data_IF_032039612942
#
_entry.id   IF_032039612942
#
_cell.length_a   1.000
_cell.length_b   1.000
_cell.length_c   1.000
_cell.angle_alpha   90.00
_cell.angle_beta   90.00
_cell.angle_gamma   90.00
#
_symmetry.space_group_name_H-M   'P 1'
#
loop_
_entity.id
_entity.type
_entity.pdbx_description
1 polymer ?
#
# COMPACT_ATOMS: atom_id res chain seq x y z
N UNK A 1 39.69 16.73 -40.78
CA UNK A 1 40.68 17.88 -39.88
C UNK A 1 39.74 17.72 -38.58
N UNK A 2 40.77 16.72 -37.88
CA UNK A 2 39.97 16.95 -36.14
C UNK A 2 38.82 16.09 -35.70
N UNK A 3 38.50 15.05 -35.37
CA UNK A 3 37.18 14.24 -34.59
C UNK A 3 37.58 14.66 -32.88
N UNK A 4 36.30 15.09 -32.30
CA UNK A 4 35.85 15.20 -30.97
C UNK A 4 35.28 14.08 -30.55
N UNK A 5 36.06 13.94 -29.09
CA UNK A 5 35.72 12.35 -28.61
C UNK A 5 34.88 12.47 -27.95
N UNK A 6 34.13 11.17 -27.89
CA UNK A 6 33.02 10.49 -27.06
C UNK A 6 33.87 10.16 -25.75
N UNK A 7 32.33 10.45 -25.04
CA UNK A 7 32.34 9.95 -23.76
C UNK A 7 31.68 8.67 -23.22
N UNK A 8 32.85 8.09 -22.06
CA UNK A 8 33.04 7.11 -21.77
C UNK A 8 32.25 6.71 -20.26
N UNK A 9 31.06 5.97 -20.13
CA UNK A 9 30.52 5.92 -18.69
C UNK A 9 31.09 5.78 -17.43
N UNK A 10 30.38 6.45 -16.65
CA UNK A 10 31.64 5.33 -15.35
C UNK A 10 31.06 4.30 -14.62
N UNK A 11 32.33 3.67 -14.74
CA UNK A 11 31.86 1.98 -13.60
C UNK A 11 32.66 2.30 -13.08
N UNK A 12 31.14 1.97 -11.81
CA UNK A 12 31.47 1.91 -10.26
C UNK A 12 32.93 0.33 -10.45
N UNK A 13 33.90 0.71 -9.73
CA UNK A 13 34.82 -0.14 -9.08
C UNK A 13 35.42 0.05 -7.73
N UNK A 14 34.91 -1.42 -7.28
CA UNK A 14 34.85 -1.69 -5.71
C UNK A 14 36.44 -1.77 -5.38
N UNK A 15 36.26 -0.78 -4.00
CA UNK A 15 37.52 -0.89 -3.48
C UNK A 15 39.08 -1.97 -2.92
N UNK A 16 39.66 -2.04 -3.01
CA UNK A 16 41.16 -2.20 -2.61
C UNK A 16 41.17 -3.72 -1.96
N UNK A 17 41.81 -4.95 -2.34
CA UNK A 17 43.28 -3.77 -1.34
C UNK A 17 44.63 -5.55 -1.71
N UNK A 18 45.40 -5.08 -2.21
CA UNK A 18 46.33 -6.00 -2.43
C UNK A 18 47.98 -6.00 -2.44
N UNK A 19 48.98 -5.18 -1.87
CA UNK A 19 50.06 -4.82 -2.64
C UNK A 19 51.12 -5.94 -1.83
N UNK A 20 51.38 -6.63 -2.86
CA UNK A 20 52.74 -7.41 -2.84
C UNK A 20 53.74 -6.94 -3.56
N UNK A 21 54.82 -5.79 -2.24
CA UNK A 21 55.40 -4.69 -3.14
C UNK A 21 57.14 -6.35 -3.00
N UNK A 22 57.25 -6.69 -4.07
CA UNK A 22 58.75 -7.43 -4.29
C UNK A 22 59.90 -6.54 -4.90
N UNK A 23 60.36 -5.93 -3.94
CA UNK A 23 61.28 -5.09 -4.61
C UNK A 23 62.78 -5.49 -4.26
N UNK A 24 63.34 -5.85 -5.39
CA UNK A 24 64.78 -6.50 -5.68
C UNK A 24 65.47 -5.65 -6.37
N UNK A 25 66.39 -4.58 -5.85
CA UNK A 25 67.08 -3.90 -5.62
C UNK A 25 68.46 -4.39 -6.18
N UNK A 26 69.13 -5.01 -7.37
CA UNK A 26 70.61 -4.90 -7.40
C UNK A 26 70.82 -4.00 -7.59
N UNK A 27 71.41 -3.33 -7.22
CA UNK A 27 72.66 -2.44 -6.77
C UNK A 27 74.39 -3.12 -6.94
N UNK A 28 74.54 -2.66 -8.05
CA UNK A 28 76.18 -2.88 -8.76
C UNK A 28 76.63 -1.83 -7.60
N UNK A 29 77.54 -2.37 -6.89
CA UNK A 29 78.86 -1.64 -6.05
C UNK A 29 80.20 -1.81 -6.32
N UNK A 30 80.71 -1.05 -6.39
CA UNK A 30 82.11 -1.38 -7.39
C UNK A 30 82.86 -1.44 -5.88
N UNK A 31 83.73 -2.90 -6.02
CA UNK A 31 84.79 -3.71 -5.04
C UNK A 31 85.92 -2.27 -4.64
N UNK A 32 85.87 -1.90 -3.51
CA UNK A 32 86.77 -1.46 -2.35
C UNK A 32 87.53 -2.07 -1.88
N UNK A 33 88.75 -3.14 -1.75
CA UNK A 33 89.18 -3.64 -0.83
C UNK A 33 89.44 -2.58 0.24
N UNK A 34 88.99 -3.02 1.58
CA UNK A 34 89.34 -2.51 2.65
C UNK A 34 89.66 -3.75 3.98
N UNK A 35 90.58 -3.72 4.50
CA UNK A 35 91.31 -4.99 4.91
C UNK A 35 90.11 -5.44 5.74
N UNK A 36 90.23 -6.84 6.04
CA UNK A 36 88.60 -7.59 6.31
C UNK A 36 89.59 -8.06 7.74
N UNK A 37 90.24 -7.48 8.91
CA UNK A 37 90.08 -7.32 10.21
C UNK A 37 88.91 -8.16 10.57
N UNK A 38 88.90 -9.53 10.82
CA UNK A 38 88.23 -10.14 11.65
C UNK A 38 87.43 -9.65 12.65
N UNK A 39 86.54 -9.61 13.22
CA UNK A 39 85.52 -8.97 13.82
C UNK A 39 85.95 -9.48 15.09
N UNK A 40 86.22 -8.44 16.31
CA UNK A 40 86.56 -9.17 17.55
C UNK A 40 85.61 -9.86 17.79
N UNK A 41 86.03 -10.52 19.02
CA UNK A 41 85.05 -11.80 19.40
C UNK A 41 84.13 -11.31 20.60
N UNK A 42 83.89 -9.33 20.64
CA UNK A 42 83.09 -8.94 20.90
C UNK A 42 81.81 -8.64 19.96
N UNK A 43 82.17 -8.14 18.91
CA UNK A 43 81.23 -7.96 17.71
C UNK A 43 80.60 -9.17 16.82
N UNK A 44 81.66 -9.92 17.16
CA UNK A 44 80.96 -11.32 16.40
C UNK A 44 79.81 -12.09 17.71
N UNK A 45 80.27 -11.86 18.85
CA UNK A 45 78.91 -11.94 19.96
C UNK A 45 77.87 -11.08 19.60
N UNK A 46 78.10 -9.96 19.55
CA UNK A 46 76.83 -8.75 19.18
C UNK A 46 75.95 -9.36 17.62
N UNK A 47 76.93 -9.68 16.92
CA UNK A 47 76.08 -10.02 15.47
C UNK A 47 74.97 -11.59 15.80
N UNK A 48 76.01 -12.49 16.48
CA UNK A 48 75.18 -13.79 17.04
C UNK A 48 74.05 -13.55 17.64
N UNK A 49 74.40 -12.28 18.51
CA UNK A 49 72.76 -12.13 19.45
C UNK A 49 72.02 -11.37 18.44
N UNK A 50 71.99 -10.58 17.75
CA UNK A 50 70.99 -10.14 16.34
C UNK A 50 70.57 -10.64 15.26
N UNK A 51 71.52 -12.08 14.99
CA UNK A 51 70.60 -13.20 14.39
C UNK A 51 69.66 -13.60 15.02
N UNK A 52 70.08 -14.23 16.56
CA UNK A 52 69.27 -14.43 17.40
C UNK A 52 67.58 -14.16 17.38
N UNK A 53 67.97 -12.97 17.74
CA UNK A 53 66.83 -12.12 17.33
C UNK A 53 65.66 -11.99 16.40
N UNK A 54 66.64 -12.11 15.11
CA UNK A 54 65.80 -12.41 13.60
C UNK A 54 65.43 -13.04 13.47
N UNK A 55 66.17 -14.45 13.78
CA UNK A 55 65.77 -15.94 13.87
C UNK A 55 63.95 -16.14 14.84
N UNK A 56 63.94 -15.42 16.04
CA UNK A 56 62.62 -15.56 16.96
C UNK A 56 62.14 -14.30 15.97
N UNK A 57 62.17 -13.59 15.49
CA UNK A 57 60.71 -12.67 14.74
C UNK A 57 60.84 -13.82 13.65
N UNK A 58 61.21 -13.90 13.12
CA UNK A 58 60.97 -14.93 11.56
C UNK A 58 60.39 -16.29 11.97
N UNK A 59 60.35 -16.49 13.10
CA UNK A 59 60.18 -17.75 13.55
C UNK A 59 58.75 -17.52 14.05
N UNK A 60 58.23 -16.19 14.78
CA UNK A 60 57.43 -16.01 15.23
C UNK A 60 56.03 -15.70 13.75
N UNK A 61 56.48 -14.49 12.69
CA UNK A 61 55.90 -14.65 11.76
C UNK A 61 55.34 -15.53 11.21
N UNK A 62 56.17 -17.02 11.10
CA UNK A 62 56.13 -18.32 10.19
C UNK A 62 54.86 -19.20 11.15
N UNK A 63 54.64 -18.94 12.55
CA UNK A 63 53.88 -19.54 13.09
C UNK A 63 52.49 -18.77 13.08
N UNK A 64 52.74 -17.67 12.97
CA UNK A 64 51.57 -16.40 12.86
C UNK A 64 51.14 -17.00 11.34
N UNK A 65 52.13 -16.59 9.76
CA UNK A 65 51.23 -17.27 9.01
C UNK A 65 50.39 -18.88 8.84
N UNK A 66 51.35 -19.68 9.77
CA UNK A 66 50.34 -21.34 9.66
C UNK A 66 49.35 -21.06 10.31
N UNK A 67 49.29 -20.11 11.65
CA UNK A 67 47.60 -20.02 12.09
C UNK A 67 46.83 -19.26 11.08
N UNK A 68 47.32 -18.76 10.73
CA UNK A 68 46.35 -17.75 9.50
C UNK A 68 45.51 -18.48 8.38
N UNK A 69 46.60 -19.10 7.90
CA UNK A 69 46.36 -20.30 6.68
C UNK A 69 45.96 -21.67 7.62
N UNK A 70 45.66 -21.62 8.59
CA UNK A 70 45.09 -22.88 9.43
C UNK A 70 43.27 -22.14 9.15
N UNK A 71 42.86 -21.15 9.70
CA UNK A 71 41.74 -20.89 9.72
C UNK A 71 41.17 -20.32 8.74
N UNK A 72 42.29 -19.44 7.62
CA UNK A 72 41.66 -19.07 6.23
C UNK A 72 41.12 -21.16 5.63
N UNK A 73 41.98 -21.80 6.20
CA UNK A 73 41.43 -23.39 5.62
C UNK A 73 39.58 -23.59 6.33
N UNK A 74 40.18 -23.60 7.14
CA UNK A 74 38.51 -24.05 7.78
C UNK A 74 37.15 -23.17 7.78
N UNK A 75 37.63 -21.73 7.33
CA UNK A 75 36.36 -20.75 6.86
C UNK A 75 35.88 -21.20 5.85
N UNK A 76 36.84 -21.77 4.03
CA UNK A 76 37.14 -22.38 2.79
C UNK A 76 36.11 -23.54 3.08
N UNK A 77 36.30 -24.00 3.62
CA UNK A 77 35.75 -25.54 4.57
C UNK A 77 34.08 -25.16 4.53
N UNK A 78 34.21 -24.17 5.34
CA UNK A 78 32.68 -24.04 6.22
C UNK A 78 32.06 -23.26 4.54
N UNK A 79 32.42 -21.69 3.70
CA UNK A 79 31.77 -21.32 2.72
C UNK A 79 31.26 -22.56 2.07
N UNK A 80 32.48 -23.63 1.58
CA UNK A 80 32.32 -24.66 0.79
C UNK A 80 31.01 -25.84 1.07
N UNK A 81 30.75 -26.04 2.52
CA UNK A 81 29.63 -26.80 2.98
C UNK A 81 28.17 -25.86 2.65
N UNK A 82 27.99 -24.36 3.36
CA UNK A 82 26.87 -23.92 2.63
C UNK A 82 26.70 -23.50 1.14
N UNK A 83 27.70 -23.14 0.23
CA UNK A 83 27.12 -23.13 -0.70
C UNK A 83 27.18 -24.39 -1.26
N UNK A 84 27.34 -25.48 -0.71
CA UNK A 84 26.62 -26.78 -1.04
C UNK A 84 25.26 -27.25 -0.94
N UNK A 85 24.97 -26.46 0.34
CA UNK A 85 23.49 -26.68 0.92
C UNK A 85 23.00 -25.99 0.05
N UNK A 86 23.48 -24.56 -0.27
CA UNK A 86 22.19 -23.68 -1.06
C UNK A 86 22.02 -23.90 -2.35
N UNK A 87 22.86 -24.81 -3.16
CA UNK A 87 22.70 -25.23 -4.64
C UNK A 87 21.74 -26.59 -4.62
N UNK A 88 21.59 -27.07 -3.35
CA UNK A 88 20.94 -28.12 -2.95
C UNK A 88 19.40 -27.57 -3.07
N UNK A 89 19.03 -27.00 -2.03
CA UNK A 89 17.99 -25.64 -1.70
C UNK A 89 17.68 -25.57 -2.93
N UNK A 90 18.43 -25.14 -4.08
CA UNK A 90 17.85 -23.92 -4.84
C UNK A 90 17.33 -25.17 -6.15
N UNK A 91 18.11 -26.51 -6.27
CA UNK A 91 17.51 -27.66 -6.87
C UNK A 91 16.39 -28.31 -6.57
N UNK A 92 16.41 -28.13 -5.31
CA UNK A 92 14.79 -28.46 -4.97
C UNK A 92 13.57 -27.34 -5.16
N UNK A 93 14.00 -26.27 -5.34
CA UNK A 93 12.93 -24.67 -5.68
C UNK A 93 12.86 -25.04 -6.45
N UNK A 94 13.92 -25.10 -7.85
CA UNK A 94 13.66 -25.25 -8.93
C UNK A 94 12.42 -26.43 -9.63
N UNK A 95 12.76 -27.56 -9.04
CA UNK A 95 11.77 -28.84 -9.13
C UNK A 95 10.85 -28.71 -8.57
N UNK A 96 10.29 -28.14 -7.76
CA UNK A 96 9.34 -28.07 -6.85
C UNK A 96 8.39 -27.05 -7.92
N UNK A 97 9.10 -25.69 -8.28
CA UNK A 97 8.20 -24.95 -9.31
C UNK A 97 7.87 -25.46 -10.60
N UNK A 98 8.80 -26.20 -11.17
CA UNK A 98 7.96 -26.70 -12.44
C UNK A 98 7.14 -28.23 -11.87
N UNK A 99 7.31 -28.36 -10.70
CA UNK A 99 5.89 -29.21 -10.68
C UNK A 99 4.76 -28.69 -10.29
N UNK A 100 4.26 -27.04 -9.55
CA UNK A 100 3.75 -26.47 -9.55
C UNK A 100 3.18 -25.77 -10.96
N UNK A 101 4.00 -25.74 -11.93
CA UNK A 101 3.90 -24.70 -12.99
C UNK A 101 3.10 -25.91 -13.75
N UNK A 102 3.54 -26.93 -13.82
CA UNK A 102 2.80 -28.35 -14.40
C UNK A 102 1.32 -28.70 -13.60
N UNK A 103 1.27 -28.11 -12.52
CA UNK A 103 0.24 -28.97 -12.22
C UNK A 103 -0.93 -27.17 -12.22
N UNK A 104 -0.47 -26.08 -12.79
CA UNK A 104 -0.98 -24.82 -13.03
C UNK A 104 -1.62 -24.64 -14.43
N UNK A 105 -0.87 -25.38 -15.08
CA UNK A 105 -1.18 -25.77 -16.75
C UNK A 105 -1.99 -26.82 -16.63
N UNK A 106 -1.92 -27.97 -16.09
CA UNK A 106 -3.16 -29.26 -15.60
C UNK A 106 -4.41 -28.25 -15.56
N UNK A 107 -4.44 -27.54 -14.67
CA UNK A 107 -5.66 -26.98 -13.77
C UNK A 107 -6.25 -25.93 -14.93
N UNK A 108 -5.95 -25.41 -15.58
CA UNK A 108 -5.73 -24.27 -16.40
C UNK A 108 -6.52 -25.07 -17.59
N UNK A 109 -5.98 -26.46 -18.05
CA UNK A 109 -6.64 -26.73 -19.18
C UNK A 109 -8.08 -27.51 -18.87
N UNK A 110 -8.09 -28.03 -17.38
CA UNK A 110 -8.94 -29.12 -17.01
C UNK A 110 -10.22 -27.95 -16.45
N UNK A 111 -9.69 -26.28 -16.46
CA UNK A 111 -10.97 -25.22 -16.22
C UNK A 111 -11.67 -25.12 -17.46
N UNK A 112 -10.41 -25.00 -18.73
CA UNK A 112 -10.54 -24.62 -20.08
C UNK A 112 -11.63 -25.70 -20.68
N UNK A 113 -11.29 -26.67 -20.43
CA UNK A 113 -12.06 -28.23 -20.76
C UNK A 113 -13.65 -28.18 -20.10
N UNK A 114 -13.90 -27.79 -18.72
CA UNK A 114 -14.44 -27.59 -18.01
C UNK A 114 -15.52 -26.60 -18.46
N UNK A 115 -15.08 -25.59 -18.62
CA UNK A 115 -15.64 -24.08 -19.37
C UNK A 115 -16.41 -24.78 -20.93
N UNK A 116 -15.35 -25.24 -21.49
CA UNK A 116 -16.21 -25.31 -22.65
C UNK A 116 -17.12 -26.86 -22.99
N UNK A 117 -17.16 -27.81 -21.90
CA UNK A 117 -17.98 -29.28 -22.55
C UNK A 117 -19.21 -28.84 -21.37
N UNK A 118 -19.08 -27.99 -20.39
CA UNK A 118 -20.49 -28.27 -19.64
C UNK A 118 -21.89 -27.09 -19.97
N UNK A 119 -21.37 -26.27 -20.69
CA UNK A 119 -22.32 -24.90 -20.77
C UNK A 119 -22.33 -24.89 -22.60
N UNK A 120 -21.47 -24.71 -23.10
CA UNK A 120 -21.11 -23.99 -24.46
C UNK A 120 -21.42 -22.65 -24.64
N UNK A 121 -21.23 -21.59 -23.63
CA UNK A 121 -21.54 -20.19 -23.20
C UNK A 121 -20.09 -19.86 -23.69
N UNK A 122 -20.43 -18.63 -24.40
CA UNK A 122 -19.20 -17.71 -24.77
C UNK A 122 -18.25 -17.13 -23.88
N UNK A 123 -17.31 -16.56 -24.35
CA UNK A 123 -15.92 -16.26 -23.41
C UNK A 123 -16.35 -15.15 -22.57
N UNK A 124 -16.95 -14.45 -22.44
CA UNK A 124 -17.74 -13.41 -21.86
C UNK A 124 -17.69 -13.70 -20.42
N UNK A 125 -18.13 -14.77 -19.97
CA UNK A 125 -18.00 -15.40 -18.50
C UNK A 125 -16.54 -15.29 -17.67
N UNK A 126 -15.25 -15.75 -18.52
CA UNK A 126 -13.96 -15.63 -18.44
C UNK A 126 -13.88 -14.35 -17.71
N UNK A 127 -14.13 -13.23 -17.88
CA UNK A 127 -14.25 -11.73 -17.38
C UNK A 127 -14.86 -11.34 -16.76
N UNK A 128 -16.01 -11.76 -16.24
CA UNK A 128 -17.43 -11.42 -15.36
C UNK A 128 -16.42 -11.73 -13.98
N UNK A 129 -16.35 -11.35 -13.43
CA UNK A 129 -16.05 -11.21 -11.51
C UNK A 129 -17.89 -11.49 -10.93
N UNK A 130 -17.80 -12.14 -9.82
CA UNK A 130 -19.36 -11.65 -9.01
C UNK A 130 -18.66 -12.11 -7.85
N UNK A 131 -19.31 -11.40 -6.66
CA UNK A 131 -18.72 -10.84 -5.03
C UNK A 131 -19.89 -10.73 -4.79
N UNK A 132 -19.89 -10.62 -3.16
CA UNK A 132 -20.61 -10.30 -2.28
C UNK A 132 -20.54 -10.32 -1.22
N UNK A 133 -21.11 -9.86 0.22
CA UNK A 133 -20.96 -10.01 1.23
C UNK A 133 -22.27 -9.74 1.89
N UNK A 134 -22.34 -10.11 3.46
CA UNK A 134 -23.51 -10.01 4.15
C UNK A 134 -23.59 -9.65 5.32
N UNK A 135 -24.40 -9.04 6.59
CA UNK A 135 -23.95 -8.40 7.65
C UNK A 135 -25.31 -8.84 8.36
N UNK A 136 -25.13 -9.56 9.87
CA UNK A 136 -26.17 -9.57 10.54
C UNK A 136 -25.77 -9.16 11.91
N UNK A 137 -26.65 -7.71 12.43
CA UNK A 137 -26.04 -7.44 13.47
C UNK A 137 -27.11 -7.61 14.79
N UNK A 138 -26.67 -7.43 15.97
CA UNK A 138 -27.64 -7.42 16.86
C UNK A 138 -26.78 -6.79 18.13
N UNK A 139 -27.74 -5.76 18.11
CA UNK A 139 -27.47 -4.63 19.16
C UNK A 139 -28.16 -4.65 20.67
N UNK A 140 -27.05 -4.96 21.49
CA UNK A 140 -28.10 -4.70 22.75
C UNK A 140 -28.51 -3.14 23.65
N UNK A 141 -29.34 -2.31 23.00
CA UNK A 141 -29.34 -1.18 23.69
C UNK A 141 -29.46 -0.55 25.40
N UNK A 142 -29.12 -0.07 25.88
CA UNK A 142 -29.48 0.35 27.56
C UNK A 142 -29.98 1.28 27.42
N UNK A 143 -31.94 1.03 27.99
CA UNK A 143 -32.37 2.45 28.05
C UNK A 143 -33.05 2.22 26.53
N UNK A 144 -33.28 1.50 25.60
CA UNK A 144 -33.95 1.61 24.33
C UNK A 144 -33.92 0.19 23.85
N UNK A 145 -34.62 -0.60 22.85
CA UNK A 145 -35.08 -1.57 22.90
C UNK A 145 -33.70 -2.55 21.85
N UNK A 146 -33.80 -3.43 21.83
CA UNK A 146 -33.00 -4.59 21.63
C UNK A 146 -32.94 -4.73 20.05
N UNK A 147 -32.14 -4.70 19.56
CA UNK A 147 -32.33 -4.89 17.93
C UNK A 147 -31.70 -6.46 16.66
N UNK A 148 -32.28 -6.95 16.34
CA UNK A 148 -31.74 -8.10 15.34
C UNK A 148 -31.73 -7.44 13.98
N UNK A 149 -31.11 -7.46 13.04
CA UNK A 149 -31.20 -6.56 12.04
C UNK A 149 -30.15 -7.29 10.59
N UNK A 150 -30.84 -7.49 9.37
CA UNK A 150 -30.15 -8.08 8.29
C UNK A 150 -29.51 -6.66 7.75
N UNK A 151 -28.54 -6.13 8.58
CA UNK A 151 -28.17 -4.90 8.24
C UNK A 151 -27.82 -4.53 6.68
N UNK A 152 -27.49 -5.24 5.54
CA UNK A 152 -26.97 -4.99 4.17
C UNK A 152 -26.59 -6.30 3.71
N UNK A 153 -27.14 -6.87 2.43
CA UNK A 153 -26.81 -7.77 1.73
C UNK A 153 -26.66 -7.36 0.37
N UNK A 154 -25.02 -7.34 0.03
CA UNK A 154 -24.20 -6.80 -0.85
C UNK A 154 -23.60 -7.68 -2.27
N UNK A 155 -23.94 -7.67 -3.57
CA UNK A 155 -23.62 -7.94 -4.82
C UNK A 155 -22.74 -7.29 -5.38
N UNK A 156 -21.34 -7.65 -5.41
CA UNK A 156 -21.01 -7.31 -6.39
C UNK A 156 -20.81 -7.81 -8.43
N UNK A 157 -21.19 -6.98 -9.26
CA UNK A 157 -20.70 -7.67 -10.57
C UNK A 157 -20.16 -6.88 -11.84
N UNK A 158 -18.66 -7.42 -12.08
CA UNK A 158 -17.51 -6.86 -12.57
C UNK A 158 -17.53 -7.47 -14.02
N UNK A 159 -17.32 -6.55 -14.63
CA UNK A 159 -16.85 -6.98 -16.19
C UNK A 159 -15.99 -6.13 -17.01
N UNK A 160 -14.75 -7.61 -17.70
CA UNK A 160 -13.99 -6.81 -18.24
C UNK A 160 -14.37 -6.76 -19.95
N UNK A 161 -15.18 -5.58 -20.56
CA UNK A 161 -14.91 -5.58 -21.70
C UNK A 161 -13.57 -6.19 -22.80
N UNK A 162 -12.64 -5.40 -22.52
CA UNK A 162 -11.68 -5.85 -22.91
C UNK A 162 -10.15 -4.74 -22.06
N UNK A 163 -9.19 -5.17 -22.24
CA UNK A 163 -7.46 -4.79 -21.78
C UNK A 163 -8.00 -3.06 -21.26
N UNK A 164 -8.70 -1.97 -21.44
CA UNK A 164 -8.84 -1.04 -20.85
C UNK A 164 -10.06 -0.28 -20.66
N UNK A 165 -11.35 -1.34 -20.48
CA UNK A 165 -12.52 -0.67 -20.16
C UNK A 165 -13.39 -1.68 -20.07
N UNK A 166 -13.76 -1.71 -18.70
CA UNK A 166 -14.14 -2.09 -17.26
C UNK A 166 -15.62 -1.81 -16.53
N UNK A 167 -16.74 -2.39 -16.29
CA UNK A 167 -17.60 -1.96 -15.50
C UNK A 167 -17.49 -2.86 -14.52
N UNK A 168 -17.49 -1.61 -13.33
CA UNK A 168 -18.25 -1.94 -11.74
C UNK A 168 -19.36 -1.66 -11.85
N UNK A 169 -19.97 -2.75 -10.92
CA UNK A 169 -21.31 -2.30 -10.69
C UNK A 169 -21.36 -3.08 -9.18
N UNK A 170 -21.95 -2.34 -7.97
CA UNK A 170 -22.99 -2.82 -6.80
C UNK A 170 -24.12 -2.93 -6.73
N UNK A 171 -24.95 -3.75 -6.07
CA UNK A 171 -26.45 -3.99 -5.78
C UNK A 171 -26.27 -4.46 -4.03
N UNK A 172 -26.96 -3.43 -2.81
CA UNK A 172 -27.00 -3.03 -1.79
C UNK A 172 -28.72 -3.72 -1.85
N UNK A 173 -29.32 -4.55 -0.69
CA UNK A 173 -30.34 -4.60 0.00
C UNK A 173 -30.07 -4.22 1.47
N UNK A 174 -30.67 -3.08 1.72
CA UNK A 174 -30.44 -3.10 3.30
C UNK A 174 -31.86 -3.19 4.36
N UNK A 175 -31.78 -3.43 5.24
CA UNK A 175 -32.71 -3.97 6.16
C UNK A 175 -33.63 -5.62 6.32
N UNK A 176 -33.12 -5.73 4.81
CA UNK A 176 -33.77 -7.58 5.00
C UNK A 176 -35.23 -7.48 3.64
N UNK A 177 -35.29 -5.96 3.73
CA UNK A 177 -36.32 -6.12 3.21
C UNK A 177 -37.11 -5.14 2.39
N UNK A 178 -37.15 -4.44 0.78
CA UNK A 178 -37.15 -3.25 0.57
C UNK A 178 -38.55 -3.46 -0.31
N UNK A 179 -39.25 -2.24 -0.16
CA UNK A 179 -40.46 -1.61 -0.90
C UNK A 179 -41.54 -0.52 -0.13
N UNK A 180 -42.29 -0.64 -1.03
CA UNK A 180 -43.18 0.57 -0.07
C UNK A 180 -43.91 0.48 1.15
N UNK A 181 -43.56 1.51 2.03
CA UNK A 181 -43.88 1.56 3.32
C UNK A 181 -42.75 0.26 4.52
N UNK A 182 -41.94 -0.83 3.84
CA UNK A 182 -40.62 -1.24 4.45
C UNK A 182 -39.25 -0.19 5.08
N UNK A 183 -38.92 -0.63 5.54
CA UNK A 183 -37.59 -0.31 6.37
C UNK A 183 -36.42 -0.05 5.79
N UNK A 184 -36.65 -0.94 5.05
CA UNK A 184 -35.09 -1.70 4.05
C UNK A 184 -34.88 -0.79 2.65
N UNK A 185 -34.07 -0.84 1.78
CA UNK A 185 -34.16 -0.03 0.99
C UNK A 185 -33.16 -1.45 -0.32
N UNK A 186 -33.68 -1.29 -1.50
CA UNK A 186 -32.52 -1.70 -2.76
C UNK A 186 -32.27 -0.75 -3.38
N UNK A 187 -30.50 -0.67 -3.40
CA UNK A 187 -29.62 0.35 -3.76
C UNK A 187 -28.92 -0.14 -4.50
N UNK A 188 -28.80 0.91 -5.83
CA UNK A 188 -27.61 0.96 -7.29
C UNK A 188 -26.24 1.95 -6.32
N UNK A 189 -25.29 1.24 -5.74
CA UNK A 189 -24.28 2.59 -4.84
C UNK A 189 -23.63 2.67 -5.97
N UNK A 190 -22.85 1.48 -6.63
CA UNK A 190 -22.01 1.74 -7.82
C UNK A 190 -22.54 1.53 -9.28
N UNK A 191 -22.55 1.93 -10.23
CA UNK A 191 -22.70 1.83 -11.17
C UNK A 191 -22.14 2.31 -12.34
N UNK A 192 -20.40 2.37 -12.69
CA UNK A 192 -19.35 2.71 -13.78
C UNK A 192 -19.11 2.17 -14.63
N UNK A 193 -18.54 2.73 -15.88
CA UNK A 193 -17.22 2.29 -16.84
C UNK A 193 -16.06 3.13 -16.29
N UNK A 194 -14.90 2.35 -15.99
CA UNK A 194 -13.68 2.50 -16.38
C UNK A 194 -12.96 2.82 -17.41
N UNK A 195 -12.51 3.35 -17.76
CA UNK A 195 -12.02 3.67 -18.93
C UNK A 195 -9.89 4.20 -18.52
N UNK A 196 -9.41 3.10 -18.70
CA UNK A 196 -7.62 2.95 -18.39
C UNK A 196 -6.89 3.86 -19.67
N UNK A 197 -7.02 4.87 -19.92
CA UNK A 197 -6.38 5.62 -20.82
C UNK A 197 -5.10 5.11 -21.28
N UNK A 198 -4.15 5.02 -20.16
CA UNK A 198 -2.44 4.24 -19.71
C UNK A 198 -2.96 3.76 -18.64
N UNK A 199 -1.39 3.15 -18.12
CA UNK A 199 -1.22 2.31 -16.83
C UNK A 199 -0.88 3.66 -15.88
N UNK A 200 -1.07 4.88 -16.17
CA UNK A 200 -1.02 6.22 -15.02
C UNK A 200 -2.32 6.56 -15.30
N UNK A 201 -3.10 6.27 -16.08
CA UNK A 201 -4.23 7.22 -15.88
C UNK A 201 -5.85 6.84 -16.47
N UNK A 202 -6.67 6.62 -15.45
CA UNK A 202 -8.12 6.28 -16.10
C UNK A 202 -9.24 7.73 -15.89
N UNK A 203 -9.95 6.99 -16.01
CA UNK A 203 -11.74 7.69 -15.75
C UNK A 203 -12.69 7.06 -15.58
N UNK A 204 -13.58 7.33 -14.72
CA UNK A 204 -14.15 6.38 -14.31
C UNK A 204 -15.95 7.32 -14.59
N UNK A 205 -16.90 6.77 -15.34
CA UNK A 205 -17.96 7.39 -15.58
C UNK A 205 -19.20 6.45 -15.10
N UNK A 206 -20.37 7.36 -14.20
CA UNK A 206 -21.63 6.37 -14.03
C UNK A 206 -21.64 6.64 -12.30
N UNK A 207 -22.38 6.20 -11.66
CA UNK A 207 -22.28 6.14 -10.28
C UNK A 207 -21.19 5.46 -9.33
N UNK A 208 -20.28 6.17 -8.82
CA UNK A 208 -19.47 5.71 -8.01
C UNK A 208 -19.45 6.46 -6.87
N UNK A 209 -18.51 6.19 -6.11
CA UNK A 209 -18.07 6.00 -4.43
C UNK A 209 -17.14 7.83 -4.38
N UNK A 210 -17.53 8.98 -3.39
CA UNK A 210 -16.70 9.71 -3.74
C UNK A 210 -15.59 9.88 -3.24
N UNK A 211 -14.40 10.23 -3.54
CA UNK A 211 -12.81 10.06 -3.07
C UNK A 211 -12.64 11.09 -1.86
N UNK A 212 -13.32 10.75 -0.85
CA UNK A 212 -13.20 11.37 0.92
C UNK A 212 -13.26 10.40 1.38
N UNK A 213 -12.40 10.75 2.88
CA UNK A 213 -12.24 10.06 3.88
C UNK A 213 -11.34 8.77 3.63
N UNK A 214 -11.12 7.85 4.88
CA UNK A 214 -10.81 6.56 4.89
C UNK A 214 -11.65 5.47 4.43
N UNK A 215 -13.12 5.66 5.02
CA UNK A 215 -13.99 4.75 4.58
C UNK A 215 -14.90 4.71 3.09
N UNK A 216 -15.03 6.24 3.00
CA UNK A 216 -15.99 5.83 1.91
C UNK A 216 -16.16 5.30 0.51
N UNK A 217 -14.36 4.93 0.03
CA UNK A 217 -14.46 3.88 -1.40
C UNK A 217 -14.04 3.29 -0.44
N UNK A 218 -13.79 2.32 0.76
CA UNK A 218 -13.70 0.78 1.43
C UNK A 218 -14.22 0.86 2.63
N UNK A 219 -16.08 0.90 2.21
CA UNK A 219 -16.90 1.16 3.14
C UNK A 219 -17.02 -1.00 3.86
N UNK A 220 -16.43 -1.91 3.91
CA UNK A 220 -16.81 -3.01 3.75
C UNK A 220 -16.52 -3.33 5.34
N UNK A 221 -17.23 -4.28 5.85
CA UNK A 221 -17.17 -4.31 7.25
C UNK A 221 -15.57 -4.98 7.89
N UNK A 222 -15.04 -5.72 6.84
CA UNK A 222 -13.77 -6.36 6.73
C UNK A 222 -12.45 -4.70 7.10
N UNK A 223 -12.66 -3.92 6.65
CA UNK A 223 -11.77 -2.51 6.51
C UNK A 223 -11.70 -1.55 7.71
N UNK A 224 -12.47 -2.20 8.55
CA UNK A 224 -12.61 -1.20 9.89
C UNK A 224 -12.59 -2.26 11.33
N UNK A 225 -12.63 -1.62 12.31
CA UNK A 225 -12.87 -2.09 13.56
C UNK A 225 -14.53 -1.41 13.82
N UNK A 226 -15.08 -2.23 14.45
CA UNK A 226 -16.35 -1.86 14.71
C UNK A 226 -17.21 -2.92 14.18
N UNK A 227 -18.52 -2.66 14.40
CA UNK A 227 -19.72 -3.17 14.28
C UNK A 227 -20.05 -2.16 13.34
N UNK A 228 -20.27 -1.15 13.52
CA UNK A 228 -20.35 0.42 12.99
C UNK A 228 -19.91 0.88 13.13
N UNK A 229 -20.14 1.75 11.83
CA UNK A 229 -18.87 2.66 11.29
C UNK A 229 -18.86 3.90 12.24
N UNK A 230 -17.51 4.95 12.14
CA UNK A 230 -17.24 5.77 13.24
C UNK A 230 -18.34 7.31 13.03
N UNK A 231 -18.53 7.83 13.87
CA UNK A 231 -19.20 8.86 14.05
C UNK A 231 -18.97 10.07 12.97
N UNK A 232 -17.36 10.14 12.89
CA UNK A 232 -17.02 11.04 12.38
C UNK A 232 -17.38 10.63 10.91
N UNK A 233 -16.88 9.49 9.84
CA UNK A 233 -17.23 8.94 8.91
C UNK A 233 -18.88 8.68 8.70
N UNK A 234 -19.13 8.77 9.74
CA UNK A 234 -21.19 9.11 9.56
C UNK A 234 -21.75 10.15 9.29
N UNK A 235 -21.18 11.03 10.48
CA UNK A 235 -22.04 12.36 10.34
C UNK A 235 -21.14 13.56 9.57
N UNK A 236 -19.87 13.77 9.22
CA UNK A 236 -19.06 14.84 8.75
C UNK A 236 -18.95 14.79 7.34
N UNK A 237 -18.54 12.86 6.97
CA UNK A 237 -17.86 12.55 5.70
C UNK A 237 -18.96 11.52 6.05
N UNK A 238 -20.15 11.67 5.02
CA UNK A 238 -21.57 10.92 5.28
C UNK A 238 -21.26 9.58 4.86
N UNK A 239 -20.73 9.06 5.29
CA UNK A 239 -19.69 7.15 4.26
C UNK A 239 -20.45 6.41 3.63
N UNK A 240 -20.42 5.67 2.55
CA UNK A 240 -21.17 5.28 1.64
C UNK A 240 -21.72 6.31 1.13
N UNK A 241 -21.59 7.08 0.54
CA UNK A 241 -21.39 8.43 -0.21
C UNK A 241 -21.01 8.15 -2.01
N UNK A 242 -21.85 7.78 -2.81
CA UNK A 242 -22.27 8.18 -4.39
C UNK A 242 -22.89 9.15 -4.67
N UNK A 243 -22.08 9.36 -5.62
CA UNK A 243 -22.53 10.22 -6.73
C UNK A 243 -22.65 9.92 -8.42
N UNK A 244 -23.55 10.55 -9.07
CA UNK A 244 -23.47 10.51 -10.81
C UNK A 244 -22.40 11.34 -11.05
N UNK A 245 -21.36 11.06 -11.67
CA UNK A 245 -20.36 12.28 -12.37
C UNK A 245 -19.35 11.21 -13.24
N UNK A 246 -18.20 11.95 -13.08
CA UNK A 246 -17.01 11.57 -13.83
C UNK A 246 -15.90 12.09 -13.22
N UNK A 247 -15.32 10.81 -12.66
CA UNK A 247 -13.71 11.44 -11.78
C UNK A 247 -12.97 10.90 -13.14
N UNK A 248 -11.70 11.70 -13.13
CA UNK A 248 -9.99 11.28 -13.57
C UNK A 248 -9.13 10.66 -12.32
N UNK A 249 -8.36 9.81 -12.63
CA UNK A 249 -7.61 9.11 -11.95
C UNK A 249 -6.15 9.50 -12.02
N UNK A 250 -5.48 9.81 -11.53
CA UNK A 250 -3.62 10.09 -12.39
C UNK A 250 -2.80 9.44 -11.12
N UNK A 251 -1.97 8.33 -11.62
CA UNK A 251 -1.01 8.03 -10.64
C UNK A 251 0.73 8.14 -11.24
N UNK A 252 1.62 8.50 -10.18
CA UNK A 252 2.38 8.57 -9.92
C UNK A 252 3.68 7.25 -9.72
N UNK A 253 5.07 7.15 -10.58
CA UNK A 253 5.83 5.86 -9.72
C UNK A 253 6.73 6.43 -8.43
N UNK A 254 6.71 7.52 -8.07
CA UNK A 254 6.84 8.08 -6.45
C UNK A 254 6.01 7.65 -5.87
N UNK A 255 4.79 7.26 -6.07
CA UNK A 255 3.51 7.02 -5.10
C UNK A 255 2.55 8.09 -4.67
N UNK A 256 2.58 9.11 -4.96
CA UNK A 256 1.65 10.48 -5.38
C UNK A 256 0.28 9.95 -6.66
N UNK A 257 -1.08 9.72 -5.57
CA UNK A 257 -1.91 10.00 -6.83
C UNK A 257 -3.03 11.29 -6.44
N UNK A 258 -3.57 11.46 -7.85
CA UNK A 258 -4.30 12.86 -7.58
C UNK A 258 -6.18 12.42 -8.27
N UNK A 259 -6.73 12.58 -7.64
CA UNK A 259 -8.25 12.48 -8.62
C UNK A 259 -9.10 13.56 -8.41
N UNK A 260 -9.70 14.17 -9.40
CA UNK A 260 -11.11 15.30 -9.80
C UNK A 260 -11.94 14.50 -9.99
N UNK A 261 -13.09 15.09 -10.03
CA UNK A 261 -14.39 14.31 -9.87
C UNK A 261 -15.49 15.95 -9.93
N UNK A 262 -16.37 15.73 -10.91
CA UNK A 262 -17.78 16.45 -11.35
C UNK A 262 -18.63 15.45 -10.76
N UNK A 263 -19.32 16.12 -9.95
CA UNK A 263 -20.53 15.14 -9.68
C UNK A 263 -21.90 15.48 -9.56
N UNK A 264 -23.25 15.19 -9.46
CA UNK A 264 -23.98 15.27 -9.07
C UNK A 264 -24.59 16.10 -7.83
N UNK A 265 -23.78 15.95 -6.73
CA UNK A 265 -23.47 16.75 -5.60
C UNK A 265 -24.19 16.12 -4.23
N UNK A 266 -24.36 17.07 -2.66
CA UNK A 266 -25.46 16.65 -2.12
C UNK A 266 -26.38 17.68 -2.34
N UNK A 267 -27.70 17.22 -1.84
CA UNK A 267 -28.92 18.36 -1.23
C UNK A 267 -29.26 18.19 -0.33
N UNK A 268 -28.08 18.97 1.09
CA UNK A 268 -28.24 19.25 2.10
C UNK A 268 -29.37 20.24 2.60
N UNK A 269 -30.63 19.80 3.20
CA UNK A 269 -31.52 20.92 3.06
C UNK A 269 -30.98 21.62 4.51
N UNK A 270 -31.25 22.60 5.09
CA UNK A 270 -30.78 23.27 6.65
C UNK A 270 -29.78 23.19 6.91
N UNK A 271 -28.50 22.22 6.04
CA UNK A 271 -27.46 21.98 6.58
C UNK A 271 -27.10 20.95 7.01
N UNK A 272 -27.47 19.78 6.97
CA UNK A 272 -28.00 18.56 7.39
C UNK A 272 -26.78 17.64 6.55
N UNK A 273 -25.81 17.53 6.74
CA UNK A 273 -25.09 17.02 5.44
C UNK A 273 -25.44 15.63 5.37
N UNK A 274 -25.57 14.95 6.18
CA UNK A 274 -25.75 13.55 6.09
C UNK A 274 -27.20 13.42 5.18
N UNK A 275 -28.40 13.94 5.72
CA UNK A 275 -29.44 13.92 5.11
C UNK A 275 -29.08 14.05 3.62
N UNK A 276 -28.28 15.01 3.22
CA UNK A 276 -28.20 15.36 1.64
C UNK A 276 -27.42 14.25 0.81
N UNK A 277 -27.09 12.98 1.20
CA UNK A 277 -27.16 12.13 0.01
C UNK A 277 -28.37 11.97 -1.16
N UNK A 278 -27.87 11.95 -1.99
CA UNK A 278 -29.59 11.91 -3.23
C UNK A 278 -29.20 10.23 -3.53
N UNK A 279 -28.06 9.81 -3.51
CA UNK A 279 -28.56 7.97 -3.79
C UNK A 279 -28.56 7.81 -5.10
N UNK A 280 -28.42 9.21 -6.11
CA UNK A 280 -28.55 9.15 -7.66
C UNK A 280 -30.02 8.37 -7.81
N UNK A 281 -31.19 9.13 -7.38
CA UNK A 281 -32.61 8.11 -7.19
C UNK A 281 -32.95 9.15 -7.63
N UNK A 282 -33.42 9.72 -8.99
CA UNK A 282 -34.16 10.96 -9.58
C UNK A 282 -33.54 12.20 -8.52
N UNK A 283 -31.95 12.41 -8.20
CA UNK A 283 -31.66 13.18 -8.29
C UNK A 283 -30.97 14.54 -8.22
N UNK A 284 -31.55 15.73 -7.59
CA UNK A 284 -31.11 16.82 -7.93
C UNK A 284 -29.66 17.17 -8.45
N UNK A 285 -29.58 18.04 -9.73
CA UNK A 285 -28.45 17.98 -10.50
C UNK A 285 -28.60 19.48 -11.04
N UNK A 286 -28.80 20.43 -10.74
CA UNK A 286 -28.44 21.98 -10.76
C UNK A 286 -27.72 22.76 -10.32
N UNK A 287 -26.64 21.99 -9.59
CA UNK A 287 -25.28 22.17 -9.45
C UNK A 287 -24.34 21.56 -9.26
N UNK A 288 -23.23 21.56 -9.91
CA UNK A 288 -22.38 20.29 -9.56
C UNK A 288 -21.19 20.49 -8.59
N UNK A 289 -21.07 19.22 -7.66
CA UNK A 289 -20.12 19.16 -6.80
C UNK A 289 -18.78 18.89 -7.67
N UNK A 290 -17.71 19.72 -7.07
CA UNK A 290 -16.61 19.13 -7.42
C UNK A 290 -15.45 19.05 -6.51
N UNK A 291 -15.00 17.59 -6.55
CA UNK A 291 -13.83 17.25 -5.46
C UNK A 291 -12.50 17.09 -6.59
N UNK A 292 -11.83 16.87 -5.57
CA UNK A 292 -10.18 16.58 -5.32
C UNK A 292 -9.60 15.86 -4.51
N UNK A 293 -8.62 15.19 -5.06
CA UNK A 293 -7.96 14.34 -3.68
C UNK A 293 -6.57 14.07 -3.94
N UNK A 294 -5.09 14.63 -2.90
CA UNK A 294 -4.17 13.57 -3.21
C UNK A 294 -3.80 12.61 -2.18
N UNK A 295 -3.38 11.69 -2.68
CA UNK A 295 -2.95 10.84 -1.59
C UNK A 295 -1.46 10.27 -1.99
N UNK A 296 -0.60 9.47 -1.13
CA UNK A 296 0.33 9.38 -1.22
C UNK A 296 0.71 8.03 -0.48
N UNK A 297 1.41 7.08 -1.21
CA UNK A 297 1.33 5.50 -0.76
C UNK A 297 3.02 5.22 -0.78
N UNK A 298 3.78 6.06 -1.23
CA UNK A 298 5.22 5.67 -1.19
C UNK A 298 5.93 5.10 -0.75
N UNK A 299 5.36 4.93 0.99
CA UNK A 299 6.17 4.55 2.18
C UNK A 299 5.49 3.10 1.80
N UNK A 300 6.05 2.07 2.34
CA UNK A 300 5.64 0.91 2.31
C UNK A 300 4.70 1.09 3.96
N UNK A 301 3.53 0.44 3.78
CA UNK A 301 2.18 0.64 4.64
C UNK A 301 1.90 1.72 4.89
N UNK A 302 2.30 3.06 4.87
CA UNK A 302 1.71 4.18 4.81
C UNK A 302 1.10 5.02 3.97
N UNK A 303 -0.32 5.68 4.28
CA UNK A 303 -1.00 5.91 3.49
C UNK A 303 -1.50 7.19 4.37
N UNK A 304 -1.21 8.27 3.37
CA UNK A 304 -1.54 9.82 3.88
C UNK A 304 -2.66 10.57 2.36
N UNK A 305 -3.27 11.08 2.84
CA UNK A 305 -4.13 11.92 1.95
C UNK A 305 -5.02 13.16 2.35
N UNK A 306 -5.20 14.02 1.53
CA UNK A 306 -5.89 15.03 1.67
C UNK A 306 -6.93 15.12 0.30
N UNK A 307 -8.14 15.37 0.81
CA UNK A 307 -9.34 16.24 -0.34
C UNK A 307 -10.08 17.32 -0.25
N UNK A 308 -10.68 17.86 -1.32
CA UNK A 308 -11.66 19.09 -0.89
C UNK A 308 -12.66 18.79 -2.01
N UNK A 309 -13.91 19.01 -1.68
CA UNK A 309 -14.97 19.03 -2.24
C UNK A 309 -15.97 20.20 -1.99
N UNK A 310 -16.56 20.83 -3.04
CA UNK A 310 -16.64 22.17 -3.18
C UNK A 310 -18.08 21.88 -4.25
N UNK A 311 -18.81 22.53 -3.84
CA UNK A 311 -20.37 22.96 -4.62
C UNK A 311 -21.02 24.32 -4.32
N UNK A 312 -21.52 25.19 -4.99
CA UNK A 312 -21.86 26.35 -5.24
C UNK A 312 -23.24 26.94 -4.13
N UNK A 313 -23.77 25.54 -4.33
CA UNK A 313 -25.47 25.68 -3.91
C UNK A 313 -25.46 24.37 -3.23
N UNK A 314 -25.61 24.36 -2.24
CA UNK A 314 -25.58 22.66 -1.27
C UNK A 314 -27.16 22.52 -0.98
N UNK A 315 -28.29 22.73 -1.15
CA UNK A 315 -29.09 22.96 -0.51
C UNK A 315 -30.10 22.86 -2.35
N UNK A 316 -29.51 22.52 -3.44
CA UNK A 316 -30.48 22.36 -4.53
C UNK A 316 -31.84 22.37 -4.60
N UNK A 317 -33.07 22.37 -3.61
CA UNK A 317 -34.38 22.22 -3.38
C UNK A 317 -34.61 23.48 -4.03
N UNK A 318 -35.93 23.51 -4.77
CA UNK A 318 -36.47 24.69 -5.27
C UNK A 318 -36.82 25.28 -4.34
N UNK A 319 -36.28 26.30 -4.47
CA UNK A 319 -36.76 27.44 -2.96
C UNK A 319 -35.94 27.14 -1.93
N UNK A 320 -34.95 26.12 -1.73
CA UNK A 320 -33.89 25.89 -0.66
C UNK A 320 -33.30 27.10 -0.60
N UNK A 321 -32.28 27.10 0.67
CA UNK A 321 -31.27 28.15 0.68
C UNK A 321 -30.54 28.00 -0.33
N UNK A 322 -29.85 29.86 -0.25
CA UNK A 322 -28.95 30.00 -1.21
C UNK A 322 -27.68 29.76 -0.19
N UNK A 323 -26.47 29.17 -0.20
CA UNK A 323 -25.22 28.36 0.32
C UNK A 323 -24.38 27.28 -0.26
N UNK A 324 -23.19 27.53 -0.20
CA UNK A 324 -22.43 27.03 -0.98
C UNK A 324 -21.77 25.92 0.41
N UNK A 325 -21.20 25.10 0.25
CA UNK A 325 -20.44 24.18 1.02
C UNK A 325 -19.05 23.64 0.50
N UNK A 326 -18.05 23.64 1.58
CA UNK A 326 -16.32 23.43 1.09
C UNK A 326 -16.38 22.31 2.18
N UNK A 327 -16.03 21.02 1.81
CA UNK A 327 -15.25 19.81 2.35
C UNK A 327 -13.97 20.11 2.65
N UNK A 328 -13.09 19.78 3.19
CA UNK A 328 -11.86 19.77 3.55
C UNK A 328 -11.49 18.55 4.20
N UNK A 329 -10.84 17.64 3.95
CA UNK A 329 -10.54 16.09 4.68
C UNK A 329 -8.99 16.12 4.51
N UNK A 330 -8.11 15.55 5.58
CA UNK A 330 -7.15 14.95 6.10
C UNK A 330 -6.87 13.71 6.81
N UNK A 331 -5.75 13.02 6.17
CA UNK A 331 -5.70 11.29 7.26
C UNK A 331 -4.62 10.58 6.65
N UNK A 332 -3.86 10.38 7.35
CA UNK A 332 -3.15 8.98 8.28
C UNK A 332 -3.30 8.22 8.34
N UNK A 333 -3.12 6.51 7.56
CA UNK A 333 -3.08 5.65 8.10
C UNK A 333 -1.61 5.04 7.79
N UNK A 334 -1.34 4.37 8.66
CA UNK A 334 0.18 3.59 8.97
C UNK A 334 -0.21 1.99 9.52
N UNK A 335 0.08 1.07 8.94
CA UNK A 335 0.23 -0.49 9.10
C UNK A 335 1.98 -0.77 9.00
N UNK A 336 2.52 -1.46 10.54
CA UNK A 336 4.02 -2.04 10.81
C UNK A 336 3.94 -3.32 11.68
N UNK A 337 4.02 -4.29 10.80
CA UNK A 337 3.51 -5.52 11.38
C UNK A 337 1.96 -5.95 12.00
N UNK A 338 1.67 -6.41 12.81
CA UNK A 338 0.45 -6.07 13.21
C UNK A 338 -0.08 -4.80 14.19
N UNK A 339 0.56 -3.49 14.05
CA UNK A 339 0.42 -2.07 14.92
C UNK A 339 -0.35 -1.80 13.18
N UNK A 340 -1.31 -1.10 13.61
CA UNK A 340 -1.58 -0.14 12.36
C UNK A 340 -2.46 1.92 13.31
N UNK A 341 -2.04 2.56 12.27
CA UNK A 341 -2.89 3.58 13.28
C UNK A 341 -3.69 4.30 12.24
N UNK A 342 -4.89 4.71 12.42
CA UNK A 342 -5.42 5.51 11.42
C UNK A 342 -5.86 7.21 12.31
N UNK A 343 -5.73 8.22 11.75
CA UNK A 343 -6.07 9.44 12.08
C UNK A 343 -6.76 10.25 11.02
N UNK A 344 -7.47 10.64 11.30
CA UNK A 344 -8.76 11.22 10.32
C UNK A 344 -9.11 13.08 10.86
N UNK A 345 -8.96 14.03 9.53
CA UNK A 345 -9.73 15.36 10.33
C UNK A 345 -10.56 15.35 9.51
N UNK A 346 -12.12 16.17 9.80
CA UNK A 346 -13.14 16.70 8.08
C UNK A 346 -13.79 17.78 8.62
N UNK A 347 -13.76 18.52 7.75
CA UNK A 347 -14.66 19.88 8.36
C UNK A 347 -15.46 20.42 7.04
N UNK A 348 -16.61 20.73 7.27
CA UNK A 348 -17.40 21.62 5.81
C UNK A 348 -17.37 23.26 6.85
N UNK A 349 -17.23 23.70 5.83
CA UNK A 349 -17.20 25.20 5.82
C UNK A 349 -18.36 25.42 5.00
N UNK A 350 -19.55 25.72 5.58
CA UNK A 350 -20.66 26.90 5.17
C UNK A 350 -21.13 28.13 4.91
N UNK A 351 -21.49 28.34 3.77
CA UNK A 351 -21.37 30.03 3.34
C UNK A 351 -22.43 30.37 2.63
N UNK A 352 -23.51 31.41 3.29
CA UNK A 352 -24.41 32.03 2.43
C UNK A 352 -26.12 31.82 3.56
N UNK A 353 -27.11 31.42 3.52
CA UNK A 353 -27.96 31.93 3.85
C UNK A 353 -28.47 30.27 4.55
N UNK A 354 -27.55 30.44 5.78
CA UNK A 354 -27.84 29.32 6.47
C UNK A 354 -27.77 29.78 8.11
N UNK A 355 -27.97 28.70 8.50
CA UNK A 355 -28.48 28.83 10.48
C UNK A 355 -26.51 29.14 10.58
N UNK A 356 -26.03 29.89 11.70
CA UNK A 356 -25.05 30.41 12.10
C UNK A 356 -24.37 28.95 12.92
N UNK A 357 -25.30 27.80 13.50
CA UNK A 357 -24.96 26.88 14.02
C UNK A 357 -24.48 25.71 12.86
N UNK A 358 -24.81 25.71 11.87
CA UNK A 358 -24.55 24.81 10.58
C UNK A 358 -22.90 25.34 9.83
N UNK A 359 -23.24 26.60 10.08
CA UNK A 359 -22.13 27.01 9.08
C UNK A 359 -20.40 26.44 8.93
N UNK A 360 -20.03 25.84 10.34
CA UNK A 360 -19.07 24.97 10.33
C UNK A 360 -19.26 23.27 11.31
N UNK A 361 -19.00 22.45 10.35
CA UNK A 361 -19.15 20.89 10.99
C UNK A 361 -17.74 20.38 10.98
N UNK A 362 -17.16 19.73 11.88
CA UNK A 362 -16.18 19.20 12.05
C UNK A 362 -16.37 17.83 13.05
N UNK A 363 -14.91 17.10 12.49
CA UNK A 363 -15.21 15.52 13.27
C UNK A 363 -13.47 15.12 13.32
N UNK A 364 -12.99 14.38 14.08
CA UNK A 364 -11.49 13.96 14.12
C UNK A 364 -11.60 12.97 14.65
N UNK A 365 -10.58 12.23 13.98
CA UNK A 365 -10.24 10.44 15.64
C UNK A 365 -9.23 10.67 15.28
N UNK A 366 -8.41 9.64 16.09
CA UNK A 366 -7.17 8.96 16.32
C UNK A 366 -7.39 7.32 17.07
N UNK A 367 -7.52 6.64 16.25
CA UNK A 367 -7.17 4.78 16.19
C UNK A 367 -6.00 3.95 16.22
N UNK A 368 -5.53 3.69 17.42
CA UNK A 368 -4.59 2.66 17.37
C UNK A 368 -5.21 1.05 17.49
N UNK A 369 -4.13 0.51 16.19
CA UNK A 369 -5.21 -0.95 16.74
C UNK A 369 -3.99 -1.99 16.84
N UNK A 370 -4.13 -3.43 17.06
CA UNK A 370 -3.18 -4.43 16.80
C UNK A 370 -3.84 -5.66 16.42
N UNK A 371 -3.31 -5.68 15.35
CA UNK A 371 -3.93 -7.68 14.68
C UNK A 371 -2.61 -8.33 14.98
N UNK A 372 -3.06 -9.56 15.49
CA UNK A 372 -2.61 -11.08 15.54
C UNK A 372 -3.27 -12.05 14.39
N UNK A 373 -2.13 -12.39 13.87
CA UNK A 373 -2.57 -13.70 13.15
C UNK A 373 -2.09 -14.99 14.03
N UNK A 374 -3.66 -15.84 14.30
CA UNK A 374 -3.84 -17.01 15.06
C UNK A 374 -3.41 -18.56 14.22
N UNK A 375 -3.89 -18.64 13.17
CA UNK A 375 -3.40 -19.34 12.62
C UNK A 375 -4.02 -19.10 11.10
N UNK A 376 -3.64 -19.75 9.85
CA UNK A 376 -4.34 -20.10 8.84
C UNK A 376 -5.65 -20.61 9.11
N UNK A 377 -6.12 -21.46 9.90
CA UNK A 377 -7.48 -21.90 10.06
C UNK A 377 -8.09 -21.12 10.62
N UNK A 378 -8.11 -20.45 11.65
CA UNK A 378 -8.48 -19.54 12.53
C UNK A 378 -8.35 -17.72 12.40
N UNK A 379 -7.77 -17.55 10.85
CA UNK A 379 -7.72 -16.06 10.87
C UNK A 379 -6.66 -15.36 11.33
N UNK A 380 -7.50 -14.02 11.93
CA UNK A 380 -6.55 -12.85 12.83
C UNK A 380 -7.73 -12.54 13.77
N UNK A 381 -6.83 -11.95 15.01
CA UNK A 381 -7.83 -11.42 15.99
C UNK A 381 -7.27 -10.15 16.20
N UNK A 382 -8.08 -8.72 16.16
CA UNK A 382 -7.44 -7.57 16.50
C UNK A 382 -8.23 -7.05 17.55
N UNK A 383 -7.35 -6.19 18.24
CA UNK A 383 -8.11 -4.74 19.15
C UNK A 383 -8.07 -3.34 18.73
N UNK A 384 -8.52 -2.92 19.09
CA UNK A 384 -8.46 -1.55 18.72
C UNK A 384 -9.28 -0.19 19.83
N UNK A 385 -8.27 0.66 19.82
CA UNK A 385 -9.08 1.81 20.58
C UNK A 385 -8.96 3.00 19.92
N UNK A 386 -10.52 3.93 19.49
CA UNK A 386 -10.77 4.82 19.05
C UNK A 386 -10.83 6.02 20.29
N UNK A 387 -10.33 7.23 20.09
CA UNK A 387 -10.62 8.35 20.35
C UNK A 387 -11.31 9.46 19.70
N UNK A 388 -12.47 10.19 19.45
CA UNK A 388 -13.24 10.83 18.30
C UNK A 388 -14.28 11.84 18.84
N UNK A 389 -13.94 13.25 18.48
CA UNK A 389 -14.47 14.62 18.68
C UNK A 389 -15.24 14.87 17.76
N UNK A 390 -16.49 15.48 17.81
CA UNK A 390 -17.39 15.95 16.56
C UNK A 390 -17.94 16.71 16.59
N UNK A 391 -18.50 17.58 15.93
CA UNK A 391 -19.90 18.32 16.03
C UNK A 391 -20.31 18.66 14.62
N UNK A 392 -21.54 18.51 14.44
CA UNK A 392 -22.56 18.23 13.21
C UNK A 392 -24.05 18.76 13.22
N UNK A 393 -24.38 19.65 12.17
CA UNK A 393 -25.68 19.74 12.26
C UNK A 393 -26.60 18.68 11.93
N UNK A 394 -28.38 18.55 12.43
CA UNK A 394 -29.05 17.79 12.65
C UNK A 394 -30.23 18.54 11.80
#
# INVERSE_FOLDING_TARGET
MKPAKQSPMKRHKIITLLTLCSAALVGTLAAQEAPQELPSQAEMWQMIQAQQQQIEALSAIVRANQTAAATTRTELASAKTAAASAKAEASTAIAQLQATQQQVEATTLAVEAFGDSAFNLPAWYTNTSIGGYGELHANFNNGADNEIDFHRFVLFFNHEFNDWITLYSEIELEHGVAGDEQNGELELEQAFIRMDWTEKFSTDVGVFLMPVGILNETHEPNTFYGVERNNVEKYILPGTWWEGGIKGSYRTETGFAFDGSITSGLNAQDGYIRGGRQKVSEAINDEAALAGRVKYTGIAGLEIAASVLYQDDLDQSKGGKDYSGLLSTAHIQYTTGGFSLRALYARWDLDGDIDSDAESQYGYYIEPSYRWTLSEKYGDIGIYARFSDYEYFE
#
